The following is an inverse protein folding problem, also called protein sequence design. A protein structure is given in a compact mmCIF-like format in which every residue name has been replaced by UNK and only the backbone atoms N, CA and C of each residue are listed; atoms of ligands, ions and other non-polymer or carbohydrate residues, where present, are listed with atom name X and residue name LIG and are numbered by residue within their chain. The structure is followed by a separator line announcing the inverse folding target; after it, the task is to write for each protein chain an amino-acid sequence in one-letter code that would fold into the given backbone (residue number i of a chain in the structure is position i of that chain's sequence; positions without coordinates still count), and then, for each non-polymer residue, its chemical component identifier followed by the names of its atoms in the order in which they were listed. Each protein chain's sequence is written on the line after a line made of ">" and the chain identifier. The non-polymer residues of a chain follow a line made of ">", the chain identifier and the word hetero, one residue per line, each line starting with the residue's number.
data_IF_175260182254
#
_entry.id   IF_175260182254
#
_cell.length_a   1.000
_cell.length_b   1.000
_cell.length_c   1.000
_cell.angle_alpha   90.00
_cell.angle_beta   90.00
_cell.angle_gamma   90.00
#
_symmetry.space_group_name_H-M   'P 1'
#
loop_
_entity.id
_entity.type
_entity.pdbx_description
1 polymer ?
#
# COMPACT_ATOMS: atom_id res chain seq x y z
N UNK A 1 20.10 -8.23 -9.46
CA UNK A 1 19.71 -7.20 -8.49
C UNK A 1 19.45 -6.04 -8.58
N UNK A 2 18.36 -5.30 -8.47
CA UNK A 2 17.78 -3.73 -8.85
C UNK A 2 17.28 -3.84 -7.23
N UNK A 3 17.78 -2.22 -7.09
CA UNK A 3 18.02 -2.07 -5.85
C UNK A 3 17.99 -0.20 -5.41
N UNK A 4 16.41 0.44 -4.92
CA UNK A 4 16.69 2.20 -4.65
C UNK A 4 16.70 1.76 -3.60
N UNK A 5 18.17 2.88 -2.99
CA UNK A 5 18.79 3.56 -1.83
C UNK A 5 17.24 4.21 -0.88
N UNK A 6 16.50 3.47 -0.16
CA UNK A 6 15.02 4.43 0.78
C UNK A 6 15.55 4.39 2.09
N UNK A 7 15.09 5.58 2.85
CA UNK A 7 14.98 5.71 4.35
C UNK A 7 14.29 4.63 4.86
N UNK A 8 14.60 4.30 5.84
CA UNK A 8 14.14 2.96 6.44
C UNK A 8 13.39 4.29 7.62
N UNK A 9 12.02 3.96 7.80
CA UNK A 9 11.13 5.05 8.72
C UNK A 9 10.37 3.40 9.67
N UNK A 10 10.78 3.44 10.76
CA UNK A 10 10.18 2.68 11.44
C UNK A 10 8.70 2.73 12.00
N UNK A 11 7.92 1.53 12.55
CA UNK A 11 6.37 1.88 12.48
C UNK A 11 6.54 1.25 14.21
N UNK A 12 5.77 2.70 14.81
CA UNK A 12 5.63 2.70 16.28
C UNK A 12 3.78 2.48 16.40
N UNK A 13 3.75 0.71 16.72
CA UNK A 13 2.51 0.09 16.74
C UNK A 13 1.84 -0.31 15.13
N UNK A 14 0.62 0.33 15.06
CA UNK A 14 -0.46 -0.14 14.38
C UNK A 14 -0.14 1.07 12.78
N UNK A 15 0.94 1.95 12.50
CA UNK A 15 1.22 2.85 11.75
C UNK A 15 2.39 2.52 10.31
N UNK A 16 1.92 1.04 10.31
CA UNK A 16 3.03 0.20 9.35
C UNK A 16 2.52 1.09 7.61
N UNK A 17 1.09 1.72 7.62
CA UNK A 17 0.82 2.29 6.38
C UNK A 17 1.59 4.32 6.41
N UNK A 18 1.07 4.63 6.99
CA UNK A 18 2.16 5.73 7.27
C UNK A 18 3.55 5.41 7.95
N UNK A 19 4.11 4.49 8.34
CA UNK A 19 5.54 4.28 7.63
C UNK A 19 6.02 4.12 6.28
N UNK A 20 5.05 2.98 5.26
CA UNK A 20 5.97 3.20 4.06
C UNK A 20 5.47 4.12 3.09
N UNK A 21 4.42 5.22 3.31
CA UNK A 21 4.32 5.90 2.43
C UNK A 21 5.50 7.01 2.98
N UNK A 22 5.66 7.38 4.37
CA UNK A 22 6.70 8.15 5.02
C UNK A 22 8.18 7.92 4.18
N UNK A 23 8.83 6.26 4.44
CA UNK A 23 9.72 6.39 3.59
C UNK A 23 9.71 6.81 1.82
N UNK A 24 8.60 6.67 1.36
CA UNK A 24 8.72 6.94 -0.08
C UNK A 24 8.54 8.54 -0.24
N UNK A 25 8.15 9.15 0.34
CA UNK A 25 8.04 10.56 0.71
C UNK A 25 9.68 11.29 1.13
N UNK A 26 10.46 10.85 2.00
CA UNK A 26 11.67 10.88 2.60
C UNK A 26 12.58 10.73 1.18
N UNK A 27 12.21 9.62 0.64
CA UNK A 27 13.38 8.96 -0.19
C UNK A 27 12.92 9.85 -1.99
N UNK A 28 11.33 10.55 -1.81
CA UNK A 28 11.61 11.73 -3.78
C UNK A 28 11.91 12.98 -2.87
N UNK A 29 11.35 13.56 -1.84
CA UNK A 29 11.26 14.54 -1.44
C UNK A 29 12.47 14.80 -0.04
N UNK A 30 13.46 14.11 0.03
CA UNK A 30 14.66 13.98 1.23
C UNK A 30 15.01 15.80 2.24
N UNK A 31 14.82 16.95 1.18
CA UNK A 31 14.30 18.35 1.86
C UNK A 31 13.31 18.27 2.80
N UNK A 32 11.96 17.37 2.56
CA UNK A 32 10.82 17.94 3.60
C UNK A 32 11.06 16.58 4.91
N UNK A 33 10.64 16.98 5.59
CA UNK A 33 11.11 16.21 6.90
C UNK A 33 9.44 16.11 7.80
N UNK A 34 9.23 14.89 7.96
CA UNK A 34 7.81 14.25 7.84
C UNK A 34 7.56 13.80 9.38
N UNK A 35 7.09 14.29 11.03
CA UNK A 35 6.46 13.77 11.72
C UNK A 35 5.60 12.70 11.45
N UNK A 36 6.05 11.27 12.48
CA UNK A 36 4.73 10.62 12.39
C UNK A 36 3.63 11.17 11.79
N UNK A 37 3.09 11.88 13.13
CA UNK A 37 1.60 12.85 13.18
C UNK A 37 1.42 13.30 11.40
N UNK A 38 2.28 13.79 10.82
CA UNK A 38 2.29 14.42 9.60
C UNK A 38 1.57 13.11 8.89
N UNK A 39 2.36 12.05 8.92
CA UNK A 39 2.11 11.00 7.98
C UNK A 39 0.82 9.93 8.38
N UNK A 40 0.47 10.07 9.32
CA UNK A 40 -0.98 9.63 9.80
C UNK A 40 -2.03 10.64 9.03
N UNK A 41 -1.86 11.84 9.16
CA UNK A 41 -3.34 13.36 8.76
C UNK A 41 -2.55 12.63 7.41
N UNK A 42 -1.79 12.73 6.55
CA UNK A 42 -1.55 12.00 5.20
C UNK A 42 -2.33 10.98 4.68
N UNK A 43 -2.06 9.90 5.41
CA UNK A 43 -2.68 8.72 5.07
C UNK A 43 -4.22 8.46 5.39
N UNK A 44 -4.05 9.43 5.85
CA UNK A 44 -5.81 9.68 7.21
C UNK A 44 -6.19 8.43 8.05
N UNK A 45 -4.87 8.18 8.85
CA UNK A 45 -5.36 7.26 10.08
C UNK A 45 -6.00 7.50 10.24
N UNK A 46 -6.56 6.91 11.28
CA UNK A 46 -7.18 6.84 12.60
C UNK A 46 -6.54 5.73 13.78
N UNK A 47 -7.02 5.85 15.04
CA UNK A 47 -6.48 5.31 15.79
C UNK A 47 -7.79 3.98 15.96
N UNK A 48 -7.10 2.80 16.11
CA UNK A 48 -7.90 1.74 16.18
C UNK A 48 -9.17 1.58 15.01
N UNK A 49 -8.70 2.32 14.12
CA UNK A 49 -8.97 1.89 12.81
C UNK A 49 -8.03 1.19 11.57
N UNK A 50 -8.58 0.42 10.58
CA UNK A 50 -7.66 0.04 9.59
C UNK A 50 -7.49 1.38 8.92
N UNK A 51 -6.29 1.41 8.24
CA UNK A 51 -5.86 2.61 6.97
C UNK A 51 -6.06 2.25 5.33
N UNK A 52 -6.70 3.11 5.11
CA UNK A 52 -7.00 3.00 3.43
C UNK A 52 -6.03 3.63 2.18
N UNK A 53 -5.96 3.24 1.61
CA UNK A 53 -4.90 3.88 1.20
C UNK A 53 -5.45 5.33 -0.43
N UNK A 54 -6.94 4.92 -0.32
CA UNK A 54 -7.32 6.00 -1.33
C UNK A 54 -6.79 7.54 -0.91
N UNK A 55 -6.57 8.02 0.76
CA UNK A 55 -6.24 9.04 1.16
C UNK A 55 -4.61 9.64 0.65
N UNK A 56 -4.12 8.53 0.99
CA UNK A 56 -2.61 8.30 0.96
C UNK A 56 -2.00 8.58 -0.55
N UNK A 57 -2.73 7.88 -1.83
CA UNK A 57 -2.63 8.09 -3.19
C UNK A 57 -3.06 9.25 -3.48
N UNK A 58 -4.30 9.40 -3.39
CA UNK A 58 -4.80 11.30 -3.71
C UNK A 58 -3.75 12.34 -3.31
N UNK A 59 -3.13 12.34 -2.23
CA UNK A 59 -2.33 13.07 -1.29
C UNK A 59 -1.23 13.30 -2.74
N UNK A 60 -0.12 11.90 -2.45
CA UNK A 60 0.57 11.98 -3.27
C UNK A 60 0.18 12.57 -4.93
N UNK A 61 -0.65 12.30 -5.38
CA UNK A 61 -1.18 13.02 -6.65
C UNK A 61 -1.24 14.60 -6.84
N UNK A 62 -1.95 15.18 -5.57
CA UNK A 62 -1.91 16.36 -5.35
C UNK A 62 -0.93 17.17 -5.04
N UNK A 63 0.11 16.14 -4.49
CA UNK A 63 1.63 16.68 -4.60
C UNK A 63 2.63 16.51 -5.73
N UNK A 64 1.82 16.60 -6.59
CA UNK A 64 2.25 16.24 -7.72
C UNK A 64 3.72 14.77 -8.58
N UNK A 65 3.13 13.91 -7.66
CA UNK A 65 3.46 12.37 -7.68
C UNK A 65 2.61 12.06 -9.05
N UNK A 66 3.09 10.49 -9.56
CA UNK A 66 2.62 9.72 -10.82
C UNK A 66 1.93 8.55 -9.38
N UNK A 67 0.67 8.54 -9.72
CA UNK A 67 0.33 7.09 -8.92
C UNK A 67 0.11 6.22 -9.72
N UNK A 68 -0.26 5.09 -9.11
CA UNK A 68 -0.74 4.01 -10.14
C UNK A 68 -1.61 2.84 -8.74
N UNK A 69 -2.51 2.54 -8.92
CA UNK A 69 -3.21 1.45 -8.21
C UNK A 69 -3.92 0.08 -9.37
N UNK A 70 -3.22 -1.08 -8.67
CA UNK A 70 -3.66 -2.19 -9.03
C UNK A 70 -4.19 -2.88 -8.01
N UNK A 71 -5.58 -3.47 -8.33
CA UNK A 71 -6.07 -4.52 -7.48
C UNK A 71 -7.53 -4.85 -8.39
N UNK A 72 -7.80 -6.59 -7.58
CA UNK A 72 -8.94 -6.96 -8.04
C UNK A 72 -9.84 -6.62 -6.88
N UNK A 73 -10.52 -5.60 -7.29
CA UNK A 73 -11.78 -5.16 -6.36
C UNK A 73 -12.34 -3.86 -7.20
N UNK A 74 -13.93 -4.29 -6.74
CA UNK A 74 -14.28 -2.89 -7.99
C UNK A 74 -14.62 -1.88 -6.98
N UNK A 75 -13.93 -1.19 -7.20
CA UNK A 75 -14.35 0.76 -6.19
C UNK A 75 -15.36 1.27 -7.01
N UNK A 76 -15.83 1.19 -8.04
CA UNK A 76 -16.90 1.98 -8.71
C UNK A 76 -18.33 1.24 -7.91
N UNK A 77 -18.34 -0.07 -7.64
CA UNK A 77 -19.24 -0.65 -6.65
C UNK A 77 -18.97 -0.32 -5.48
N UNK A 78 -17.73 -0.40 -4.97
CA UNK A 78 -17.63 -0.09 -3.85
C UNK A 78 -17.95 1.13 -3.52
N UNK A 79 -17.12 2.43 -4.70
CA UNK A 79 -18.31 3.63 -4.16
C UNK A 79 -19.38 4.20 -4.22
N UNK A 80 -20.16 3.21 -4.16
CA UNK A 80 -21.85 3.14 -4.98
C UNK A 80 -22.20 2.68 -3.60
N UNK A 81 -22.34 1.62 -3.18
CA UNK A 81 -22.52 0.67 -2.26
C UNK A 81 -21.36 0.08 -1.42
N UNK A 82 -20.94 0.39 -0.63
CA UNK A 82 -19.52 -0.25 0.02
C UNK A 82 -20.25 -1.28 1.24
N UNK A 83 -21.47 -1.42 1.85
CA UNK A 83 -22.02 -2.25 2.29
C UNK A 83 -22.18 -3.21 1.65
N UNK A 84 -23.35 -3.36 0.52
CA UNK A 84 -23.79 -4.29 -0.17
C UNK A 84 -22.54 -4.88 -0.96
N UNK A 85 -21.89 -3.87 -1.90
CA UNK A 85 -20.73 -4.58 -2.35
C UNK A 85 -19.50 -5.73 -1.77
N UNK A 86 -19.10 -4.95 -0.48
CA UNK A 86 -18.54 -5.97 0.63
C UNK A 86 -19.17 -7.76 0.94
N UNK A 87 -20.13 -7.28 0.97
CA UNK A 87 -20.81 -8.27 1.60
C UNK A 87 -21.01 -9.71 0.69
N UNK A 88 -20.52 -9.03 -0.81
CA UNK A 88 -20.85 -10.02 -2.24
C UNK A 88 -19.86 -10.44 -2.55
N UNK A 89 -18.54 -10.15 -1.42
CA UNK A 89 -17.01 -10.71 -1.79
C UNK A 89 -16.35 -11.32 -0.74
N UNK A 90 -16.93 -10.86 0.10
CA UNK A 90 -16.56 -11.33 2.11
C UNK A 90 -17.20 -12.26 2.36
N UNK A 91 -17.09 -13.07 2.99
CA UNK A 91 -17.66 -14.22 4.12
C UNK A 91 -17.98 -12.92 4.99
N UNK A 92 -19.07 -14.09 6.01
CA UNK A 92 -19.94 -13.46 6.93
C UNK A 92 -19.00 -12.91 8.03
N UNK A 93 -17.60 -13.60 8.85
CA UNK A 93 -16.52 -13.21 9.43
C UNK A 93 -16.30 -12.03 9.04
N UNK A 94 -15.11 -12.02 8.16
CA UNK A 94 -14.35 -10.80 7.15
C UNK A 94 -15.54 -9.57 7.31
N UNK A 95 -16.55 -9.86 6.68
CA UNK A 95 -17.34 -8.43 6.31
C UNK A 95 -17.75 -8.05 7.98
N UNK A 96 -18.33 -8.73 8.89
CA UNK A 96 -18.37 -8.22 10.20
C UNK A 96 -17.41 -7.45 11.31
N UNK A 97 -16.22 -7.85 10.72
CA UNK A 97 -14.90 -7.53 11.04
C UNK A 97 -14.80 -6.26 10.03
N UNK A 98 -14.83 -6.01 9.14
CA UNK A 98 -15.03 -5.27 8.37
C UNK A 98 -15.83 -3.81 8.72
N UNK A 99 -17.14 -4.05 8.93
CA UNK A 99 -17.76 -2.65 9.42
C UNK A 99 -17.86 -2.75 11.20
N UNK A 100 -16.96 -3.78 11.71
CA UNK A 100 -16.84 -3.09 12.92
C UNK A 100 -15.52 -2.27 13.16
N UNK A 101 -14.37 -2.16 12.38
CA UNK A 101 -13.12 -1.44 12.35
C UNK A 101 -12.97 -0.64 11.22
N UNK A 102 -13.89 -0.35 10.53
CA UNK A 102 -13.92 0.60 9.38
C UNK A 102 -15.05 1.36 9.44
N UNK A 103 -15.17 3.03 8.92
CA UNK A 103 -15.94 3.82 8.47
C UNK A 103 -16.17 3.39 7.01
N UNK A 104 -16.66 2.55 6.12
CA UNK A 104 -17.05 2.44 5.15
C UNK A 104 -17.51 3.40 4.46
N UNK A 105 -18.11 4.07 4.90
CA UNK A 105 -18.87 5.29 4.31
C UNK A 105 -18.13 6.49 3.95
N UNK A 106 -16.66 6.58 5.11
CA UNK A 106 -15.83 7.62 4.69
C UNK A 106 -15.18 6.84 3.65
N UNK A 107 -14.66 5.98 3.42
CA UNK A 107 -13.91 4.81 2.38
C UNK A 107 -14.42 4.94 1.59
N UNK A 108 -15.60 4.55 1.16
CA UNK A 108 -16.39 4.84 0.00
C UNK A 108 -15.91 6.18 -0.72
N UNK A 109 -16.39 7.42 0.28
CA UNK A 109 -16.24 8.53 -0.25
C UNK A 109 -14.91 9.24 -0.59
N UNK A 110 -13.83 8.28 -0.13
CA UNK A 110 -12.77 8.60 -0.35
C UNK A 110 -11.66 8.06 -1.45
N UNK A 111 -12.75 7.03 -1.44
CA UNK A 111 -12.47 6.49 -3.32
C UNK A 111 -13.16 6.81 -4.43
N UNK A 112 -14.24 7.54 -3.76
CA UNK A 112 -14.73 8.36 -4.95
C UNK A 112 -14.38 9.22 -5.29
N UNK A 113 -13.43 10.05 -4.14
CA UNK A 113 -12.36 11.23 -4.48
C UNK A 113 -11.43 11.24 -5.63
N UNK A 114 -10.80 9.13 -5.54
CA UNK A 114 -9.77 9.26 -6.30
C UNK A 114 -10.26 9.08 -7.52
N UNK A 115 -11.05 8.48 -7.58
CA UNK A 115 -12.12 8.08 -8.65
C UNK A 115 -12.04 9.24 -10.00
N UNK A 116 -12.84 10.59 -8.99
CA UNK A 116 -13.46 11.55 -9.70
C UNK A 116 -11.71 12.43 -10.35
N UNK A 117 -11.08 12.28 -9.61
CA UNK A 117 -9.58 12.91 -10.16
C UNK A 117 -8.86 11.99 -11.62
N UNK A 118 -9.71 11.01 -11.87
CA UNK A 118 -9.50 10.54 -13.10
C UNK A 118 -7.54 9.59 -12.88
N UNK A 119 -7.16 9.15 -11.43
CA UNK A 119 -6.41 8.57 -11.47
C UNK A 119 -6.14 7.32 -11.60
N UNK A 120 -5.15 6.83 -11.97
CA UNK A 120 -4.97 5.26 -12.95
C UNK A 120 -5.63 4.19 -11.65
N UNK A 121 -6.13 3.80 -11.99
CA UNK A 121 -6.80 2.55 -11.10
C UNK A 121 -7.24 1.37 -12.52
N UNK A 122 -6.69 0.17 -12.37
CA UNK A 122 -6.95 -1.32 -12.31
C UNK A 122 -7.90 -2.21 -11.97
N UNK A 123 -9.00 -2.90 -12.11
CA UNK A 123 -9.54 -3.81 -11.27
C UNK A 123 -8.78 -5.26 -12.11
N UNK A 124 -7.97 -5.71 -11.37
CA UNK A 124 -6.96 -6.70 -11.85
C UNK A 124 -5.94 -7.05 -10.79
N UNK A 125 -5.70 -8.18 -10.51
CA UNK A 125 -4.59 -8.71 -9.82
C UNK A 125 -2.90 -8.26 -10.41
N UNK A 126 -2.59 -8.03 -9.24
CA UNK A 126 -1.24 -7.31 -9.39
C UNK A 126 -0.29 -8.70 -9.59
N UNK A 127 0.97 -8.36 -10.55
CA UNK A 127 1.92 -9.38 -10.95
C UNK A 127 3.31 -9.20 -10.55
N UNK A 128 4.07 -10.06 -10.51
CA UNK A 128 5.38 -10.23 -10.31
C UNK A 128 6.38 -9.50 -11.69
N UNK A 129 5.49 -9.32 -12.42
CA UNK A 129 5.92 -8.48 -13.62
C UNK A 129 5.62 -7.17 -13.53
N UNK A 130 4.43 -6.95 -12.84
CA UNK A 130 4.06 -5.72 -12.52
C UNK A 130 4.87 -4.92 -11.47
N UNK A 131 5.69 -5.19 -10.51
CA UNK A 131 6.55 -4.96 -9.67
C UNK A 131 7.92 -4.87 -10.49
N UNK A 132 8.13 -5.87 -10.77
CA UNK A 132 9.89 -5.32 -11.81
C UNK A 132 9.36 -4.08 -12.86
N UNK A 133 8.28 -4.18 -13.32
CA UNK A 133 7.99 -2.96 -14.23
C UNK A 133 8.12 -1.70 -13.83
N UNK A 134 7.75 -1.81 -12.81
CA UNK A 134 7.25 -0.15 -11.97
C UNK A 134 8.98 0.17 -10.92
N UNK A 135 9.66 -0.80 -10.60
CA UNK A 135 10.88 -1.13 -9.84
C UNK A 135 12.05 -0.61 -10.78
N UNK A 136 11.41 -1.40 -12.44
CA UNK A 136 12.17 -0.96 -13.29
C UNK A 136 12.80 0.52 -13.93
N UNK A 137 11.40 0.89 -14.07
CA UNK A 137 11.07 2.36 -14.15
C UNK A 137 11.07 3.45 -12.85
N UNK A 138 11.63 2.88 -11.65
CA UNK A 138 12.37 4.01 -10.58
C UNK A 138 10.70 4.57 -9.87
N UNK A 139 9.96 3.63 -9.78
CA UNK A 139 9.09 3.94 -8.67
C UNK A 139 8.89 3.20 -7.35
N UNK A 140 8.49 3.58 -6.44
CA UNK A 140 8.31 2.88 -5.11
C UNK A 140 6.78 2.10 -5.51
N UNK A 141 7.19 1.12 -4.38
CA UNK A 141 5.72 0.11 -4.30
C UNK A 141 5.41 -0.39 -3.45
N UNK A 142 4.02 -0.21 -2.40
CA UNK A 142 3.43 -0.13 -1.29
C UNK A 142 2.52 -1.20 -1.42
N UNK A 143 2.53 -2.24 -0.95
CA UNK A 143 2.00 -3.69 -1.28
C UNK A 143 0.94 -4.21 0.52
N UNK A 144 0.34 -4.57 0.31
CA UNK A 144 -0.52 -5.04 1.51
C UNK A 144 -0.15 -6.86 1.37
N UNK A 145 0.32 -7.09 2.63
CA UNK A 145 0.55 -8.09 2.97
C UNK A 145 -0.16 -8.88 4.41
N UNK A 146 -0.26 -10.65 4.29
CA UNK A 146 -0.23 -11.10 5.86
C UNK A 146 1.37 -11.14 6.16
N UNK A 147 1.28 -9.96 7.13
CA UNK A 147 2.91 -10.09 8.53
C UNK A 147 2.90 -11.54 8.66
N UNK A 148 1.83 -12.34 9.26
CA UNK A 148 2.57 -13.73 9.65
C UNK A 148 2.30 -14.71 8.92
N UNK A 149 2.03 -14.40 7.60
CA UNK A 149 2.69 -15.46 6.57
C UNK A 149 3.91 -15.10 6.25
N UNK A 150 4.51 -13.87 5.98
CA UNK A 150 6.24 -13.46 6.39
C UNK A 150 6.81 -13.83 7.40
N UNK A 151 6.75 -14.08 8.27
CA UNK A 151 7.14 -14.29 9.35
C UNK A 151 6.91 -15.90 9.92
N UNK A 152 6.14 -16.63 9.13
CA UNK A 152 5.89 -17.93 8.97
C UNK A 152 5.28 -18.55 9.98
N UNK A 153 3.97 -17.59 10.50
CA UNK A 153 3.12 -17.68 11.65
C UNK A 153 1.43 -17.88 10.88
N UNK A 154 0.67 -18.39 11.35
CA UNK A 154 -0.83 -18.64 11.01
C UNK A 154 -1.81 -17.86 11.15
N UNK A 155 -1.81 -17.54 11.55
CA UNK A 155 -2.99 -16.25 11.75
C UNK A 155 -2.94 -15.10 10.75
N UNK A 156 -4.03 -14.35 10.60
CA UNK A 156 -4.38 -13.34 10.04
C UNK A 156 -3.56 -11.72 10.58
N UNK A 157 -2.70 -10.93 10.00
CA UNK A 157 -1.80 -10.28 10.63
C UNK A 157 -1.89 -9.03 9.37
N UNK A 158 -2.70 -8.47 9.09
CA UNK A 158 -2.93 -7.38 7.67
C UNK A 158 -1.65 -6.62 7.81
N UNK A 159 -1.00 -6.56 7.34
CA UNK A 159 0.22 -5.78 7.49
C UNK A 159 0.89 -4.73 5.80
N UNK A 160 1.71 -3.75 6.42
CA UNK A 160 2.09 -2.66 5.01
C UNK A 160 3.27 -2.69 4.75
N UNK A 161 4.04 -3.15 3.93
CA UNK A 161 5.49 -3.14 3.27
C UNK A 161 6.07 -2.22 1.90
N UNK A 162 7.15 -1.61 1.65
CA UNK A 162 7.13 -0.85 0.64
C UNK A 162 8.37 -2.24 0.08
N UNK A 163 8.17 -1.80 -1.47
CA UNK A 163 9.05 -2.74 -2.22
C UNK A 163 10.18 -1.85 -2.87
N UNK A 164 11.55 -1.84 -2.51
CA UNK A 164 12.65 -1.11 -3.21
C UNK A 164 13.64 -1.88 -4.30
N UNK A 165 13.33 -2.69 -4.32
CA UNK A 165 14.09 -3.56 -5.18
C UNK A 165 13.55 -5.11 -5.48
N UNK A 166 14.76 -6.12 -6.47
CA UNK A 166 14.30 -7.23 -6.70
C UNK A 166 15.81 -8.14 -7.05
N UNK A 167 15.26 -9.48 -7.46
CA UNK A 167 16.76 -9.87 -7.96
C UNK A 167 15.63 -11.36 -8.91
N UNK A 168 16.32 -12.09 -9.10
CA UNK A 168 15.56 -13.51 -9.55
C UNK A 168 15.02 -14.30 -8.66
N UNK A 169 15.96 -14.08 -7.14
CA UNK A 169 15.17 -15.16 -6.24
C UNK A 169 13.60 -14.22 -5.12
N UNK A 170 13.29 -13.22 -5.31
CA UNK A 170 12.79 -12.18 -4.59
C UNK A 170 12.60 -10.40 -4.55
N UNK A 171 12.02 -9.67 -3.84
CA UNK A 171 12.21 -8.80 -3.72
C UNK A 171 12.48 -8.31 -2.44
N UNK A 172 12.88 -6.92 -2.64
CA UNK A 172 13.76 -6.34 -0.97
C UNK A 172 12.63 -5.24 -0.45
N UNK A 173 12.46 -5.51 0.49
CA UNK A 173 11.03 -4.59 1.32
C UNK A 173 11.67 -3.82 2.25
N UNK A 174 11.13 -2.87 2.33
CA UNK A 174 11.47 -2.37 4.10
C UNK A 174 10.21 -2.78 4.48
N UNK A 175 9.98 -3.31 5.73
CA UNK A 175 9.22 -4.10 6.54
C UNK A 175 8.75 -3.23 7.34
N UNK A 176 8.38 -2.34 8.32
CA UNK A 176 8.04 -1.85 9.15
C UNK A 176 7.09 -2.84 10.48
N UNK A 177 7.44 -3.84 10.23
CA UNK A 177 6.65 -4.81 11.35
C UNK A 177 6.97 -4.16 13.10
N UNK A 178 5.67 -3.98 13.96
CA UNK A 178 5.53 -4.11 15.05
C UNK A 178 6.28 -4.72 15.95
N UNK A 179 6.60 -5.85 15.37
CA UNK A 179 7.70 -7.13 16.20
C UNK A 179 8.95 -7.50 15.86
N UNK A 180 9.36 -6.42 14.64
CA UNK A 180 10.44 -6.49 13.93
C UNK A 180 10.87 -6.22 12.93
N UNK A 181 10.74 -4.72 12.87
CA UNK A 181 11.17 -3.81 12.16
C UNK A 181 12.34 -4.43 11.20
N UNK A 182 12.26 -4.78 9.97
CA UNK A 182 13.28 -4.95 9.10
C UNK A 182 13.55 -4.34 7.49
N UNK A 183 14.40 -3.27 8.05
CA UNK A 183 14.74 -2.52 6.16
C UNK A 183 15.52 -3.77 5.60
N UNK A 184 15.04 -3.62 4.43
CA UNK A 184 15.82 -4.56 3.20
C UNK A 184 16.00 -6.07 3.51
N UNK A 185 14.49 -6.39 3.48
CA UNK A 185 14.52 -7.83 3.85
C UNK A 185 14.07 -8.27 2.54
N UNK A 186 15.02 -9.10 2.30
CA UNK A 186 14.84 -10.37 1.21
C UNK A 186 13.49 -11.46 1.60
N UNK A 187 12.89 -11.49 0.34
CA UNK A 187 11.31 -12.28 0.36
C UNK A 187 11.38 -13.13 -0.83
N UNK A 188 11.38 -14.23 -1.06
CA UNK A 188 11.11 -14.96 -2.46
C UNK A 188 9.93 -14.35 -2.77
N UNK A 189 9.42 -14.62 -4.29
CA UNK A 189 8.83 -14.44 -5.28
C UNK A 189 7.57 -15.15 -4.51
N UNK A 190 7.77 -16.77 -4.06
CA UNK A 190 6.28 -18.04 -3.91
C UNK A 190 6.13 -17.36 -2.47
N UNK A 191 6.98 -16.82 -1.19
CA UNK A 191 6.56 -16.38 -0.03
C UNK A 191 5.76 -15.17 -0.13
N UNK A 192 6.28 -14.04 -1.14
CA UNK A 192 5.32 -12.81 -1.16
C UNK A 192 3.72 -12.64 -1.56
N UNK A 193 3.98 -14.19 -2.55
CA UNK A 193 2.78 -14.38 -3.06
C UNK A 193 1.96 -14.80 -2.34
N UNK A 194 2.43 -15.86 -1.71
CA UNK A 194 1.73 -16.72 -0.55
C UNK A 194 1.41 -15.53 0.59
N UNK A 195 2.11 -14.92 0.79
CA UNK A 195 1.23 -13.69 2.22
C UNK A 195 0.20 -12.26 1.58
N UNK A 196 0.69 -12.21 -0.03
CA UNK A 196 -0.56 -11.47 -0.58
C UNK A 196 -2.00 -12.12 -0.54
N UNK A 197 -1.87 -13.12 -1.54
CA UNK A 197 -2.72 -14.31 -1.66
C UNK A 197 -3.28 -14.52 0.36
N UNK A 198 -2.89 -14.63 1.23
CA UNK A 198 -3.46 -14.76 3.00
C UNK A 198 -3.82 -13.42 3.19
N UNK A 199 -3.45 -12.15 2.66
CA UNK A 199 -4.36 -10.71 2.88
C UNK A 199 -5.87 -10.80 2.95
N UNK A 200 -6.44 -11.49 1.83
CA UNK A 200 -7.43 -11.40 1.04
C UNK A 200 -7.09 -11.89 -0.38
N UNK A 201 -6.22 -11.83 -0.72
CA UNK A 201 -6.20 -12.14 -2.45
C UNK A 201 -6.59 -11.21 -3.49
N UNK A 202 -6.88 -10.37 -3.56
CA UNK A 202 -6.64 -9.25 -3.86
C UNK A 202 -5.66 -8.52 -5.22
N UNK A 203 -4.57 -9.18 -3.84
CA UNK A 203 -3.29 -8.37 -4.97
C UNK A 203 -3.10 -7.26 -4.86
N UNK A 204 -3.32 -6.14 -4.48
CA UNK A 204 -3.18 -4.83 -4.00
C UNK A 204 -1.56 -4.49 -4.16
N UNK A 205 -1.44 -3.30 -5.02
CA UNK A 205 -0.15 -2.55 -5.83
C UNK A 205 -0.24 -1.15 -5.78
N UNK A 206 0.07 -0.48 -5.17
CA UNK A 206 0.19 1.26 -4.84
C UNK A 206 1.74 1.76 -5.38
N UNK A 207 1.75 2.32 -6.67
CA UNK A 207 2.75 2.43 -7.27
C UNK A 207 2.94 3.73 -7.69
N UNK A 208 4.43 4.48 -6.44
CA UNK A 208 4.05 5.79 -6.43
C UNK A 208 5.47 6.58 -7.00
N UNK A 209 6.07 7.90 -7.68
CA UNK A 209 6.83 7.88 -8.52
C UNK A 209 6.54 9.46 -8.57
N UNK A 210 7.94 10.45 -7.54
CA UNK A 210 7.97 11.68 -8.34
C UNK A 210 7.96 12.10 -9.57
N UNK A 211 7.25 12.87 -10.45
CA UNK A 211 7.19 13.65 -11.65
C UNK A 211 8.85 14.61 -11.68
N UNK A 212 9.83 14.21 -12.25
CA UNK A 212 10.56 14.92 -12.32
C UNK A 212 9.99 15.87 -13.51
N UNK A 213 10.52 17.10 -12.90
CA UNK A 213 10.30 18.36 -13.93
C UNK A 213 10.93 18.29 -14.97
N UNK A 214 10.55 17.71 -16.23
CA UNK A 214 11.54 17.81 -17.49
C UNK A 214 11.78 19.19 -17.84
N UNK A 215 12.71 19.84 -17.44
CA UNK A 215 13.82 20.75 -18.23
C UNK A 215 13.52 20.74 -19.23
N UNK A 216 12.44 22.29 -19.91
CA UNK A 216 11.84 21.92 -20.81
C UNK A 216 13.45 23.07 -21.51
N UNK A 217 14.06 22.14 -21.78
CA UNK A 217 15.04 22.37 -23.16
C UNK A 217 14.68 23.67 -24.02
#
# INVERSE_FOLDING_TARGET
>A
MKKITVPFIANPNTRCVPACFGMGLAYFSPEKQHSMKDLEEFCGYKEGHGTWKAVAMTNLAKLGYKVHWIEQFDYDKFAADPRTYLRSILDDEAYENQIANTDLELEAKRMQEYIDMDLPLENRQATDEDIRRFIDDGWLIHLEVNASTLNGRKEYDGHSVLVIGYDEEGVILHNPDSHGNNPNQHVSWELLNQAWKEFGGSYSLHAFKKKYHEEKY
#
